data_IF_054494265412
#
_entry.id   IF_054494265412
#
_cell.length_a   1.000
_cell.length_b   1.000
_cell.length_c   1.000
_cell.angle_alpha   90.00
_cell.angle_beta   90.00
_cell.angle_gamma   90.00
#
_symmetry.space_group_name_H-M   'P 1'
#
loop_
_entity.id
_entity.type
_entity.pdbx_description
1 polymer ?
#
# COMPACT_ATOMS: atom_id res chain seq x y z
N UNK A 1 -36.11 10.24 9.06
CA UNK A 1 -34.74 9.91 8.41
C UNK A 1 -34.38 8.14 8.33
N UNK A 2 -34.58 8.05 7.10
CA UNK A 2 -33.93 6.60 6.88
C UNK A 2 -32.45 6.31 6.85
N UNK A 3 -31.90 5.67 7.64
CA UNK A 3 -30.46 5.38 7.92
C UNK A 3 -30.14 4.58 6.05
N UNK A 4 -29.30 4.95 5.83
CA UNK A 4 -29.21 4.82 4.42
C UNK A 4 -27.36 4.08 4.82
N UNK A 5 -27.58 2.38 4.44
CA UNK A 5 -26.50 1.56 4.24
C UNK A 5 -25.98 1.38 3.07
N UNK A 6 -24.47 0.85 2.67
CA UNK A 6 -23.37 0.39 1.65
C UNK A 6 -23.21 -0.95 1.91
N UNK A 7 -23.50 -1.50 0.79
CA UNK A 7 -23.04 -2.77 0.63
C UNK A 7 -22.18 -3.11 -0.24
N UNK A 8 -20.06 -3.29 -0.35
CA UNK A 8 -19.75 -2.99 -1.25
C UNK A 8 -19.91 -4.73 -1.82
N UNK A 9 -19.69 -4.80 -3.14
CA UNK A 9 -19.82 -5.86 -3.74
C UNK A 9 -18.59 -6.35 -4.48
N UNK A 10 -19.00 -7.73 -5.69
CA UNK A 10 -17.50 -7.55 -6.46
C UNK A 10 -15.93 -7.46 -6.58
N UNK A 11 -16.01 -8.46 -5.19
CA UNK A 11 -14.31 -8.34 -4.39
C UNK A 11 -13.56 -9.54 -5.11
N UNK A 12 -14.10 -10.02 -6.47
CA UNK A 12 -13.45 -10.90 -7.08
C UNK A 12 -12.36 -10.69 -7.85
N UNK A 13 -11.48 -8.84 -7.93
CA UNK A 13 -10.44 -8.41 -8.11
C UNK A 13 -9.54 -7.83 -7.68
N UNK A 14 -10.13 -8.13 -6.06
CA UNK A 14 -9.36 -6.79 -5.24
C UNK A 14 -8.04 -7.09 -4.60
N UNK A 15 -7.11 -8.28 -4.59
CA UNK A 15 -6.23 -8.63 -4.91
C UNK A 15 -4.88 -9.44 -5.63
N UNK A 16 -4.39 -8.02 -6.61
CA UNK A 16 -3.76 -8.42 -7.42
C UNK A 16 -2.18 -9.11 -6.68
N UNK A 17 -1.90 -9.55 -7.78
CA UNK A 17 -0.17 -9.80 -6.82
C UNK A 17 0.46 -8.27 -6.80
N UNK A 18 1.26 -8.31 -5.72
CA UNK A 18 2.21 -7.11 -5.29
C UNK A 18 2.90 -6.23 -6.70
N UNK A 19 3.50 -7.64 -7.44
CA UNK A 19 4.56 -7.22 -8.98
C UNK A 19 2.99 -6.21 -9.84
N UNK A 20 1.85 -6.24 -9.88
CA UNK A 20 1.16 -6.19 -10.69
C UNK A 20 0.33 -4.37 -10.15
N UNK A 21 1.05 -3.77 -9.17
CA UNK A 21 -0.02 -2.63 -8.28
C UNK A 21 -0.09 -1.73 -9.36
N UNK A 22 0.22 -1.38 -10.89
CA UNK A 22 -0.21 -0.56 -12.08
C UNK A 22 -1.30 -0.66 -12.21
N UNK A 23 -1.90 -1.93 -11.96
CA UNK A 23 -3.14 -2.84 -12.71
C UNK A 23 -4.32 -1.57 -11.26
N UNK A 24 -4.00 -1.03 -10.11
CA UNK A 24 -5.14 -0.88 -9.66
C UNK A 24 -5.65 0.31 -9.96
N UNK A 25 -7.02 0.32 -9.60
CA UNK A 25 -8.28 1.25 -10.40
C UNK A 25 -9.00 1.87 -9.07
N UNK A 26 -8.99 3.12 -8.42
CA UNK A 26 -9.76 3.54 -7.66
C UNK A 26 -10.83 4.28 -7.80
N UNK A 27 -11.67 3.90 -8.13
CA UNK A 27 -13.21 4.79 -8.87
C UNK A 27 -13.87 6.10 -7.70
N UNK A 28 -13.53 5.95 -6.31
CA UNK A 28 -14.10 6.81 -5.81
C UNK A 28 -12.76 7.82 -5.21
N UNK A 29 -11.88 7.76 -6.17
CA UNK A 29 -10.68 8.65 -5.67
C UNK A 29 -10.95 10.36 -5.94
N UNK A 30 -11.90 10.48 -6.95
CA UNK A 30 -12.27 11.76 -6.91
C UNK A 30 -13.90 12.30 -6.59
N UNK A 31 -14.23 11.18 -5.97
CA UNK A 31 -15.37 11.78 -4.94
C UNK A 31 -15.33 12.97 -3.85
N UNK A 32 -16.52 13.07 -3.64
CA UNK A 32 -16.02 14.98 -2.62
C UNK A 32 -15.41 13.84 -1.22
N UNK A 33 -16.33 13.17 -1.08
CA UNK A 33 -16.43 12.15 0.64
C UNK A 33 -15.33 11.82 0.71
N UNK A 34 -13.90 11.29 -0.72
CA UNK A 34 -13.17 10.76 -0.44
C UNK A 34 -12.07 11.94 0.21
N UNK A 35 -12.23 12.69 -0.09
CA UNK A 35 -11.12 14.11 0.84
C UNK A 35 -12.04 14.61 2.40
N UNK A 36 -13.19 13.58 2.63
CA UNK A 36 -13.33 14.11 4.08
C UNK A 36 -12.37 12.93 5.20
N UNK A 37 -11.85 13.94 6.29
CA UNK A 37 -10.91 13.40 7.19
C UNK A 37 -12.02 12.16 7.75
N UNK A 38 -10.98 11.34 8.63
CA UNK A 38 -12.25 9.92 8.71
C UNK A 38 -12.79 10.29 10.25
N UNK A 39 -13.86 9.59 10.68
CA UNK A 39 -14.10 10.07 12.15
C UNK A 39 -13.46 9.24 13.06
N UNK A 40 -13.36 9.44 14.47
CA UNK A 40 -12.88 8.77 15.59
C UNK A 40 -13.62 7.31 15.44
N UNK A 41 -14.01 6.84 15.31
CA UNK A 41 -15.50 5.31 15.16
C UNK A 41 -14.28 4.94 14.16
N UNK A 42 -13.81 5.37 13.00
CA UNK A 42 -13.46 4.62 11.60
C UNK A 42 -12.00 4.97 11.85
N UNK A 43 -11.31 5.54 12.38
CA UNK A 43 -9.49 5.58 12.94
C UNK A 43 -9.57 4.35 13.78
N UNK A 44 -10.15 3.91 15.14
CA UNK A 44 -10.42 3.20 15.76
C UNK A 44 -10.27 1.61 15.10
N UNK A 45 -11.08 1.73 14.17
CA UNK A 45 -11.51 0.08 13.37
C UNK A 45 -10.26 -0.12 12.76
N UNK A 46 -9.53 1.04 12.02
CA UNK A 46 -8.45 1.19 10.97
C UNK A 46 -7.31 0.57 11.91
N UNK A 47 -6.87 1.75 13.19
CA UNK A 47 -6.07 0.97 14.15
C UNK A 47 -6.56 -0.60 14.50
N UNK A 48 -7.72 -1.41 14.63
CA UNK A 48 -7.67 -2.44 15.24
C UNK A 48 -7.30 -3.56 13.70
N UNK A 49 -7.65 -3.32 12.70
CA UNK A 49 -7.06 -4.18 11.38
C UNK A 49 -5.97 -4.77 12.00
N UNK A 50 -6.15 -6.20 11.81
CA UNK A 50 -4.82 -7.27 12.02
C UNK A 50 -4.61 -8.01 10.07
N UNK A 51 -3.55 -7.02 9.69
CA UNK A 51 -2.98 -7.77 8.27
C UNK A 51 -2.81 -9.33 8.64
N UNK A 52 -1.81 -9.64 9.22
CA UNK A 52 -1.29 -11.05 9.23
C UNK A 52 -2.57 -12.20 10.12
N UNK A 53 -3.22 -11.83 10.63
CA UNK A 53 -4.70 -12.62 10.76
C UNK A 53 -5.18 -13.07 9.72
N UNK A 54 -5.64 -11.60 8.90
CA UNK A 54 -6.39 -11.73 7.44
C UNK A 54 -5.51 -12.65 6.44
N UNK A 55 -4.32 -12.43 6.39
CA UNK A 55 -3.64 -12.89 5.28
C UNK A 55 -3.57 -14.54 5.59
N UNK A 56 -3.03 -14.83 6.81
CA UNK A 56 -3.60 -16.58 7.37
C UNK A 56 -4.76 -17.34 7.05
N UNK A 57 -5.72 -16.26 7.17
CA UNK A 57 -7.42 -16.98 6.64
C UNK A 57 -7.49 -17.00 5.15
N UNK A 58 -6.94 -16.36 4.36
CA UNK A 58 -7.57 -16.21 3.24
C UNK A 58 -6.40 -17.12 2.61
N UNK A 59 -4.71 -17.59 2.95
CA UNK A 59 -4.16 -18.53 2.63
C UNK A 59 -5.11 -19.57 3.04
N UNK A 60 -5.66 -19.40 4.18
CA UNK A 60 -5.60 -21.43 4.87
C UNK A 60 -7.53 -21.29 4.00
N UNK A 61 -8.35 -20.43 3.53
CA UNK A 61 -9.72 -20.65 3.18
C UNK A 61 -9.56 -20.23 1.59
N UNK A 62 -8.77 -19.76 0.78
CA UNK A 62 -9.10 -19.54 -0.49
C UNK A 62 -7.48 -20.21 -1.30
N UNK A 63 -6.11 -19.97 -0.72
CA UNK A 63 -5.19 -20.89 -1.10
C UNK A 63 -4.44 -19.71 -2.50
N UNK A 64 -5.02 -18.44 -1.72
CA UNK A 64 -4.56 -17.92 -2.74
C UNK A 64 -2.84 -17.48 -3.00
N UNK A 65 -2.03 -17.01 -3.96
CA UNK A 65 -0.59 -17.02 -4.00
C UNK A 65 0.06 -16.09 -2.99
N UNK A 66 1.14 -16.32 -2.51
CA UNK A 66 1.51 -15.39 -1.60
C UNK A 66 2.00 -13.46 -1.84
N UNK A 67 2.16 -14.03 -2.82
CA UNK A 67 2.65 -12.25 -3.91
C UNK A 67 1.24 -11.86 -3.69
N UNK A 68 0.08 -12.22 -3.77
CA UNK A 68 -1.32 -11.54 -3.62
C UNK A 68 -1.61 -10.97 -2.47
N UNK A 69 -1.53 -11.98 -1.34
CA UNK A 69 -1.62 -12.16 0.09
C UNK A 69 -0.77 -11.08 0.42
N UNK A 70 0.75 -10.54 0.28
CA UNK A 70 1.42 -9.70 0.59
C UNK A 70 0.45 -8.51 -0.61
N UNK A 71 -0.25 -8.09 -1.28
CA UNK A 71 -1.22 -6.77 -1.42
C UNK A 71 -1.91 -6.40 -0.41
N UNK A 72 -2.72 -8.14 0.22
CA UNK A 72 -3.25 -7.49 1.46
C UNK A 72 -3.06 -6.60 2.90
N UNK A 73 -1.21 -7.41 3.01
CA UNK A 73 -0.70 -6.58 4.03
C UNK A 73 -0.46 -5.50 3.65
N UNK A 74 0.38 -5.29 2.40
CA UNK A 74 0.57 -3.89 2.02
C UNK A 74 -0.73 -2.66 2.14
N UNK A 75 -2.00 -3.34 1.56
CA UNK A 75 -3.35 -2.10 1.43
C UNK A 75 -3.31 -1.99 3.25
N UNK A 76 -3.62 -3.19 3.75
CA UNK A 76 -3.69 -2.51 5.02
C UNK A 76 -2.84 -1.97 5.68
N UNK A 77 -1.56 -2.05 5.83
CA UNK A 77 -0.27 -1.49 6.54
C UNK A 77 -0.11 0.14 6.13
N UNK A 78 -0.52 -0.05 4.17
CA UNK A 78 -0.91 1.35 3.95
C UNK A 78 -1.91 2.50 4.65
N UNK A 79 -3.44 2.02 4.92
CA UNK A 79 -4.71 2.66 5.26
C UNK A 79 -4.21 2.77 6.76
N UNK A 80 -3.41 2.04 7.74
CA UNK A 80 -3.05 2.03 8.91
C UNK A 80 -2.27 3.03 9.35
N UNK A 81 -1.33 3.27 8.69
CA UNK A 81 -0.01 4.36 8.58
C UNK A 81 -0.36 5.98 8.03
N UNK A 82 -1.56 5.49 6.84
CA UNK A 82 -1.87 6.96 6.35
C UNK A 82 -2.75 7.61 7.47
N UNK A 83 -3.79 6.93 8.16
CA UNK A 83 -4.76 7.24 9.23
C UNK A 83 -4.24 7.68 9.89
N UNK A 84 -3.22 7.20 10.70
CA UNK A 84 -2.58 7.50 11.98
C UNK A 84 -1.69 8.99 11.41
N UNK A 85 -1.01 9.16 10.38
CA UNK A 85 -0.61 10.35 9.70
C UNK A 85 -1.74 11.58 9.50
N UNK A 86 -3.09 10.87 9.40
CA UNK A 86 -4.04 12.27 9.15
C UNK A 86 -4.03 12.69 7.46
N UNK A 87 -3.93 11.37 6.89
CA UNK A 87 -3.97 11.49 5.52
C UNK A 87 -5.53 11.18 5.40
N UNK A 88 -6.34 11.90 4.21
CA UNK A 88 -7.38 11.65 3.64
C UNK A 88 -7.83 10.10 3.13
N UNK A 89 -8.76 9.36 2.85
CA UNK A 89 -8.85 8.71 1.93
C UNK A 89 -8.21 9.04 0.51
N UNK A 90 -8.51 10.35 -0.18
CA UNK A 90 -8.00 10.48 -0.91
C UNK A 90 -6.50 10.56 -1.60
N UNK A 91 -5.81 10.73 -0.19
CA UNK A 91 -4.68 10.81 -0.13
C UNK A 91 -4.04 10.06 -0.07
N UNK A 92 -4.01 8.91 0.51
CA UNK A 92 -4.16 7.78 0.70
C UNK A 92 -4.07 6.61 -0.45
N UNK A 93 -4.85 7.07 -1.57
CA UNK A 93 -5.21 6.67 -2.87
C UNK A 93 -4.47 6.80 -3.85
N UNK A 94 -4.17 8.63 -3.62
CA UNK A 94 -2.94 9.22 -4.44
C UNK A 94 -1.66 8.48 -4.33
N UNK A 95 -1.24 7.23 -3.19
CA UNK A 95 0.08 6.53 -3.34
C UNK A 95 0.05 5.42 -3.81
N UNK A 96 -1.38 5.40 -4.63
CA UNK A 96 -1.51 3.55 -4.68
C UNK A 96 -1.20 3.95 -6.59
N UNK A 97 -1.79 4.65 -6.78
CA UNK A 97 -2.06 5.33 -8.34
C UNK A 97 -0.86 5.94 -8.94
N UNK A 98 -0.67 5.82 -10.13
CA UNK A 98 0.26 6.11 -11.51
C UNK A 98 0.52 7.91 -11.36
N UNK A 99 0.73 8.62 -11.55
CA UNK A 99 0.69 9.64 -11.85
C UNK A 99 0.77 10.57 -12.92
N UNK A 100 2.11 9.43 -13.54
CA UNK A 100 2.19 9.66 -14.88
C UNK A 100 2.40 7.98 -15.77
N UNK A 101 1.70 7.42 -17.00
CA UNK A 101 1.85 6.33 -17.04
C UNK A 101 3.14 5.73 -17.19
N UNK A 102 4.02 6.31 -17.51
CA UNK A 102 5.36 5.44 -17.56
C UNK A 102 6.49 5.56 -16.35
N UNK A 103 5.66 5.80 -15.10
CA UNK A 103 6.57 6.19 -13.76
C UNK A 103 5.32 5.03 -12.99
N UNK A 104 6.56 4.55 -11.73
CA UNK A 104 5.72 3.61 -10.74
C UNK A 104 4.74 4.50 -9.66
N UNK A 105 3.73 4.10 -9.49
CA UNK A 105 3.29 5.32 -8.39
C UNK A 105 4.23 5.08 -6.64
N UNK A 106 4.19 5.43 -5.97
CA UNK A 106 5.18 6.05 -4.54
C UNK A 106 4.87 4.21 -3.55
N UNK A 107 3.73 3.57 -3.91
CA UNK A 107 3.54 1.87 -3.31
C UNK A 107 4.53 1.53 -3.98
N UNK A 108 4.55 1.18 -5.23
CA UNK A 108 4.93 0.46 -6.31
C UNK A 108 6.48 0.82 -6.14
N UNK A 109 6.79 1.54 -6.07
CA UNK A 109 8.47 2.18 -5.30
C UNK A 109 8.48 1.52 -3.92
N UNK A 110 7.56 1.88 -2.66
CA UNK A 110 8.07 1.75 -1.85
C UNK A 110 8.23 -0.31 -1.30
N UNK A 111 7.02 -1.05 -2.57
CA UNK A 111 7.38 -2.50 -2.62
C UNK A 111 8.78 -3.12 -3.03
N UNK A 112 9.06 -2.18 -4.35
CA UNK A 112 10.60 -2.03 -4.79
C UNK A 112 11.52 -1.97 -3.64
N UNK A 113 11.35 -0.93 -3.22
CA UNK A 113 12.61 -0.83 -2.13
C UNK A 113 12.85 -1.89 -0.83
N UNK A 114 11.35 -2.73 -0.62
CA UNK A 114 11.05 -3.13 0.21
C UNK A 114 11.89 -4.81 0.09
N UNK A 115 11.46 -4.98 -1.48
CA UNK A 115 12.31 -6.33 -1.76
C UNK A 115 13.65 -6.17 -1.53
N UNK A 116 14.19 -4.96 -2.58
CA UNK A 116 15.91 -5.29 -2.90
C UNK A 116 16.44 -4.81 -1.49
N UNK A 117 15.77 -4.51 -0.54
CA UNK A 117 16.10 -4.49 0.98
C UNK A 117 16.32 -5.88 1.83
N UNK A 118 15.70 -6.74 1.07
CA UNK A 118 15.84 -8.29 0.96
C UNK A 118 16.37 -9.16 0.49
N UNK A 119 17.15 -8.42 -0.68
CA UNK A 119 17.80 -8.98 -1.37
C UNK A 119 16.99 -9.59 -3.13
N UNK A 120 15.92 -9.04 -3.20
CA UNK A 120 14.95 -9.63 -4.02
C UNK A 120 14.22 -8.98 -5.10
N UNK A 121 13.73 -9.37 -6.33
CA UNK A 121 13.16 -8.77 -7.28
C UNK A 121 11.82 -8.79 -7.62
N UNK A 122 11.22 -7.61 -7.65
CA UNK A 122 10.30 -7.83 -8.44
C UNK A 122 9.37 -8.51 -10.00
N UNK A 123 10.79 -8.81 -10.72
CA UNK A 123 10.62 -9.08 -11.70
C UNK A 123 11.32 -10.45 -11.58
N UNK A 124 12.12 -11.18 -10.28
CA UNK A 124 13.18 -12.19 -10.18
C UNK A 124 11.78 -12.80 -9.81
N UNK A 125 12.37 -14.39 -10.05
CA UNK A 125 11.75 -15.26 -8.57
C UNK A 125 12.07 -15.47 -7.57
N UNK A 126 10.60 -14.98 -6.51
CA UNK A 126 10.83 -15.14 -5.29
C UNK A 126 10.09 -16.09 -4.57
N UNK A 127 10.62 -17.07 -3.86
CA UNK A 127 9.78 -18.40 -2.92
C UNK A 127 8.49 -17.78 -2.15
N UNK A 128 7.80 -19.34 -1.92
CA UNK A 128 6.73 -18.50 -0.93
C UNK A 128 7.83 -18.09 0.35
N UNK A 129 8.58 -18.74 0.97
CA UNK A 129 9.40 -18.71 1.85
C UNK A 129 10.00 -17.44 2.04
N UNK A 130 10.07 -16.79 0.84
CA UNK A 130 10.82 -15.27 1.25
C UNK A 130 9.50 -14.42 1.20
N UNK A 131 8.41 -14.42 0.63
CA UNK A 131 7.22 -13.83 0.55
C UNK A 131 6.21 -14.04 1.81
N UNK A 132 6.82 -15.25 2.56
CA UNK A 132 6.39 -14.77 3.71
C UNK A 132 7.08 -14.90 4.75
N UNK A 133 8.47 -14.23 4.62
CA UNK A 133 9.72 -14.04 5.71
C UNK A 133 9.35 -12.42 6.52
N UNK A 134 9.80 -12.40 7.91
CA UNK A 134 9.15 -11.76 8.67
C UNK A 134 10.24 -10.33 8.14
N UNK A 135 11.68 -10.39 7.70
CA UNK A 135 12.33 -9.74 7.16
C UNK A 135 11.67 -9.03 5.83
N UNK A 136 11.18 -9.27 5.43
CA UNK A 136 10.16 -8.70 4.20
C UNK A 136 9.41 -7.74 4.85
N UNK A 137 8.53 -8.72 5.74
CA UNK A 137 7.18 -8.00 6.53
C UNK A 137 7.58 -6.47 6.99
N UNK A 138 8.60 -6.55 7.27
CA UNK A 138 9.23 -5.58 8.23
C UNK A 138 9.91 -4.51 7.16
N UNK A 139 10.55 -4.66 6.17
CA UNK A 139 11.05 -4.21 5.37
C UNK A 139 9.63 -3.37 4.47
N UNK A 140 8.65 -4.02 4.22
CA UNK A 140 7.46 -3.45 3.65
C UNK A 140 7.10 -2.33 4.40
N UNK A 141 7.05 -2.89 6.34
CA UNK A 141 6.34 -2.07 6.82
C UNK A 141 7.10 -0.35 7.22
N UNK A 142 8.49 -0.76 7.26
CA UNK A 142 8.80 0.57 6.89
C UNK A 142 9.20 0.88 5.88
N UNK A 143 9.04 0.74 4.49
CA UNK A 143 9.33 1.43 3.19
C UNK A 143 7.40 2.02 3.00
N UNK A 144 6.58 1.26 3.32
CA UNK A 144 4.96 2.24 3.68
C UNK A 144 4.72 3.24 4.33
N UNK A 145 5.80 3.38 5.78
CA UNK A 145 5.94 3.69 6.38
C UNK A 145 6.44 5.09 5.96
N UNK A 146 7.54 5.04 5.73
CA UNK A 146 8.48 6.41 5.13
C UNK A 146 7.63 7.19 3.63
N UNK A 147 7.31 6.35 2.71
CA UNK A 147 6.10 6.81 2.39
C UNK A 147 5.28 8.10 2.80
N UNK A 148 4.11 7.24 3.56
CA UNK A 148 3.53 7.86 4.02
C UNK A 148 3.90 9.22 4.80
N UNK A 149 4.90 8.83 5.38
CA UNK A 149 5.48 10.61 6.36
C UNK A 149 5.63 11.13 5.22
N UNK A 150 6.23 10.62 4.17
CA UNK A 150 6.80 12.32 3.05
C UNK A 150 5.51 12.57 2.88
N UNK A 151 4.32 12.18 2.51
CA UNK A 151 3.19 12.67 1.92
C UNK A 151 2.69 13.34 2.78
N UNK A 152 2.56 13.32 3.75
CA UNK A 152 1.88 13.60 5.57
C UNK A 152 2.44 15.37 5.27
N UNK A 153 4.20 15.28 5.36
CA UNK A 153 4.86 16.67 5.29
C UNK A 153 4.62 17.30 4.26
N UNK A 154 4.02 17.40 3.27
CA UNK A 154 3.52 17.99 2.03
C UNK A 154 4.70 17.76 0.74
N UNK A 155 5.76 17.08 0.97
CA UNK A 155 6.66 16.65 0.57
C UNK A 155 5.89 15.98 -0.81
N UNK A 156 6.32 16.75 -2.41
CA UNK A 156 6.14 16.17 -3.35
C UNK A 156 6.95 14.92 -3.65
N UNK A 157 6.42 13.62 -3.45
CA UNK A 157 7.06 12.33 -3.82
C UNK A 157 7.81 12.46 -4.71
N UNK A 158 8.09 12.78 -5.68
CA UNK A 158 8.18 12.70 -7.06
C UNK A 158 9.84 13.91 -6.75
N UNK A 159 10.25 14.71 -6.00
CA UNK A 159 10.46 16.16 -5.57
C UNK A 159 12.10 15.57 -4.59
N UNK A 160 11.14 14.68 -3.43
CA UNK A 160 12.43 14.60 -2.54
C UNK A 160 12.54 12.77 -2.97
N UNK A 161 11.89 11.78 -3.99
CA UNK A 161 12.75 10.96 -4.43
C UNK A 161 13.75 11.06 -5.85
N UNK A 162 13.52 12.30 -6.18
CA UNK A 162 14.60 12.61 -7.45
C UNK A 162 16.03 13.01 -6.56
N UNK A 163 15.74 14.05 -5.78
CA UNK A 163 17.01 14.58 -4.82
C UNK A 163 17.65 12.46 -3.93
N UNK A 164 16.69 11.98 -3.71
CA UNK A 164 17.63 11.14 -2.94
C UNK A 164 18.16 10.14 -3.92
N UNK A 165 17.48 9.50 -5.32
CA UNK A 165 18.53 8.91 -6.05
C UNK A 165 19.60 9.79 -6.79
N UNK A 166 19.44 10.95 -6.84
CA UNK A 166 20.48 11.63 -7.39
C UNK A 166 21.76 11.79 -6.08
N UNK A 167 21.38 11.94 -5.21
CA UNK A 167 22.32 11.42 -3.81
C UNK A 167 23.32 10.90 -3.91
N UNK A 168 22.40 9.80 -3.92
CA UNK A 168 23.01 7.84 -4.37
C UNK A 168 23.76 8.00 -5.65
N UNK A 169 23.57 8.33 -6.99
CA UNK A 169 24.12 8.29 -7.91
C UNK A 169 25.41 8.87 -7.89
N UNK A 170 25.46 10.41 -7.13
CA UNK A 170 26.64 11.09 -7.14
C UNK A 170 27.78 10.67 -5.73
N UNK A 171 27.24 9.53 -5.34
CA UNK A 171 28.39 9.23 -4.15
C UNK A 171 28.89 7.45 -4.50
N UNK A 172 28.74 7.17 -6.01
CA UNK A 172 29.52 6.46 -6.43
C UNK A 172 30.66 6.69 -7.71
#
# INVERSE_FOLDING_TARGET
GGSVGLVPIDHGYILPSCRHLEEVNICWLYWPQARRGYDEWTLRYIEGLDAEADVSLLRTTLGLPEDCLVTLFVGTTLVQKAAQAGLTLHATGLLMVREEADAPSAMEEAVSRALERCGLSLTGEVSDDEWRSEALREALADAIGATVQAAAQGQRVSETYRSLAKTLCEAT
#
